data_IF_993481467073
#
_entry.id   IF_993481467073
#
_cell.length_a   1.000
_cell.length_b   1.000
_cell.length_c   1.000
_cell.angle_alpha   90.00
_cell.angle_beta   90.00
_cell.angle_gamma   90.00
#
_symmetry.space_group_name_H-M   'P 1'
#
loop_
_entity.id
_entity.type
_entity.pdbx_description
1 polymer ?
#
# COMPACT_ATOMS: atom_id res chain seq x y z
N UNK A 1 -19.68 -5.48 -7.85
CA UNK A 1 -19.54 -4.13 -8.33
C UNK A 1 -19.00 -3.90 -9.01
N UNK A 2 -19.61 -2.79 -9.54
CA UNK A 2 -18.64 -2.06 -10.91
C UNK A 2 -17.22 -2.13 -10.96
N UNK A 3 -16.13 -2.03 -12.04
CA UNK A 3 -15.25 -2.01 -11.66
C UNK A 3 -14.58 -0.78 -11.52
N UNK A 4 -13.53 -0.25 -10.84
CA UNK A 4 -12.78 0.83 -10.56
C UNK A 4 -12.17 1.37 -11.38
N UNK A 5 -11.55 2.35 -11.98
CA UNK A 5 -10.82 2.89 -12.83
C UNK A 5 -9.55 3.84 -12.00
N UNK A 6 -8.61 3.52 -11.82
CA UNK A 6 -7.19 4.40 -10.80
C UNK A 6 -6.98 5.83 -11.44
N UNK A 7 -7.41 6.56 -10.34
CA UNK A 7 -6.51 8.09 -10.82
C UNK A 7 -6.05 8.05 -9.40
N UNK A 8 -4.50 8.72 -9.99
CA UNK A 8 -3.84 9.61 -9.09
C UNK A 8 -4.70 10.40 -7.98
N UNK A 9 -4.12 9.97 -7.11
CA UNK A 9 -4.56 11.09 -5.29
C UNK A 9 -5.63 9.71 -5.81
N UNK A 10 -6.60 8.80 -6.07
CA UNK A 10 -7.28 8.16 -5.18
C UNK A 10 -7.34 7.57 -3.67
N UNK A 11 -7.99 7.44 -3.12
CA UNK A 11 -7.93 7.24 -1.23
C UNK A 11 -8.60 5.61 -1.42
N UNK A 12 -8.12 4.85 -0.38
CA UNK A 12 -9.02 3.28 -0.26
C UNK A 12 -9.17 2.68 0.80
N UNK A 13 -9.27 1.75 1.23
CA UNK A 13 -9.27 1.25 2.12
C UNK A 13 -9.30 -0.08 2.10
N UNK A 14 -7.99 -0.87 2.42
CA UNK A 14 -7.51 -2.21 2.07
C UNK A 14 -8.36 -3.17 3.34
N UNK A 15 -9.35 -3.95 3.08
CA UNK A 15 -9.48 -4.58 3.72
C UNK A 15 -8.01 -6.09 4.31
N UNK A 16 -7.94 -6.10 5.49
CA UNK A 16 -7.63 -7.27 6.46
C UNK A 16 -8.24 -8.19 7.16
N UNK A 17 -7.49 -8.87 7.61
CA UNK A 17 -8.48 -10.83 7.95
C UNK A 17 -8.88 -10.46 9.17
N UNK A 18 -9.01 -9.30 9.85
CA UNK A 18 -9.98 -9.07 11.32
C UNK A 18 -11.36 -8.69 10.88
N UNK A 19 -11.80 -8.01 9.48
CA UNK A 19 -12.61 -7.40 8.85
C UNK A 19 -12.29 -5.92 9.24
N UNK A 20 -10.93 -5.56 10.02
CA UNK A 20 -10.54 -4.13 9.87
C UNK A 20 -9.69 -3.53 8.11
N UNK A 21 -9.64 -2.55 8.06
CA UNK A 21 -9.34 -1.79 6.80
C UNK A 21 -7.89 -0.82 7.24
N UNK A 22 -7.16 -1.30 6.20
CA UNK A 22 -5.50 0.23 5.67
C UNK A 22 -5.47 0.70 5.56
N UNK A 23 -5.85 2.50 5.29
CA UNK A 23 -5.66 3.46 4.97
C UNK A 23 -4.41 3.23 3.35
N UNK A 24 -4.85 3.82 2.18
CA UNK A 24 -3.84 4.06 1.15
C UNK A 24 -4.06 4.83 0.43
N UNK A 25 -2.84 5.09 -0.22
CA UNK A 25 -3.40 6.16 -1.49
C UNK A 25 -2.82 5.68 -2.54
N UNK A 26 -2.96 5.89 -4.29
CA UNK A 26 -2.97 6.03 -5.24
C UNK A 26 -1.52 7.35 -5.15
N UNK A 27 -0.16 7.34 -5.54
CA UNK A 27 0.51 8.55 -5.38
C UNK A 27 0.80 8.44 -7.06
N UNK A 28 1.01 7.58 -8.29
CA UNK A 28 1.22 7.98 -9.48
C UNK A 28 0.93 6.00 -9.74
N UNK A 29 0.90 6.58 -11.70
CA UNK A 29 0.30 5.47 -12.26
C UNK A 29 1.45 5.37 -13.09
N UNK A 30 2.02 3.69 -13.23
CA UNK A 30 3.41 3.58 -13.91
C UNK A 30 3.42 2.68 -14.66
N UNK A 31 3.07 3.25 -16.19
CA UNK A 31 2.40 2.55 -16.94
C UNK A 31 3.63 1.85 -17.55
N UNK A 32 5.23 1.78 -17.79
CA UNK A 32 6.22 1.30 -18.01
C UNK A 32 6.55 0.40 -17.15
N UNK A 33 6.53 0.82 -15.61
CA UNK A 33 6.96 -0.24 -14.58
C UNK A 33 5.32 -1.71 -14.71
N UNK A 34 5.28 -2.42 -15.67
CA UNK A 34 4.56 -3.42 -15.85
C UNK A 34 2.84 -2.72 -16.16
N UNK A 35 2.56 -1.88 -15.97
CA UNK A 35 1.23 -0.79 -15.78
C UNK A 35 1.10 -1.10 -14.22
N UNK A 36 1.43 -0.65 -13.54
CA UNK A 36 1.81 -1.00 -12.01
C UNK A 36 1.18 0.30 -11.36
N UNK A 37 0.61 0.49 -10.17
CA UNK A 37 0.03 1.87 -9.49
C UNK A 37 1.45 2.11 -8.45
N UNK A 38 1.71 2.80 -8.07
CA UNK A 38 2.59 3.60 -6.74
C UNK A 38 1.53 3.77 -6.24
N UNK A 39 1.41 2.89 -4.64
CA UNK A 39 0.58 3.05 -3.58
C UNK A 39 1.43 3.27 -2.19
N UNK A 40 0.81 4.30 -1.69
CA UNK A 40 1.33 4.61 0.00
C UNK A 40 0.55 3.94 0.18
N UNK A 41 0.80 3.13 1.90
CA UNK A 41 -0.28 2.56 2.38
C UNK A 41 0.23 3.30 4.13
N UNK A 42 -0.37 4.15 4.86
CA UNK A 42 -0.40 4.21 5.98
C UNK A 42 -1.03 3.78 7.25
N UNK A 43 -0.42 4.03 8.48
CA UNK A 43 -0.71 3.46 9.75
C UNK A 43 -2.18 4.15 10.21
N UNK A 44 -3.17 4.03 9.43
CA UNK A 44 -4.04 4.12 9.72
C UNK A 44 -5.52 2.56 9.66
N UNK A 45 -5.84 2.57 10.95
CA UNK A 45 -6.02 1.17 10.74
C UNK A 45 -7.65 1.47 11.35
N UNK A 46 -8.70 1.10 10.57
CA UNK A 46 -10.11 1.12 11.09
C UNK A 46 -11.26 0.29 11.40
N UNK A 47 -12.21 -0.11 11.99
CA UNK A 47 -12.93 -1.41 11.86
C UNK A 47 -14.47 -0.78 11.48
N UNK A 48 -14.54 0.16 11.43
CA UNK A 48 -16.09 0.78 10.67
C UNK A 48 -15.14 1.59 9.73
N UNK A 49 -15.91 2.08 8.83
CA UNK A 49 -15.77 2.69 7.71
C UNK A 49 -16.55 3.86 7.73
N UNK A 50 -17.46 4.39 8.00
CA UNK A 50 -18.47 5.41 8.04
C UNK A 50 -17.70 6.13 8.76
N UNK A 51 -17.48 7.86 8.44
CA UNK A 51 -16.56 8.61 9.18
C UNK A 51 -15.36 8.77 9.68
N UNK A 52 -14.83 7.02 8.92
CA UNK A 52 -13.31 6.87 9.90
C UNK A 52 -13.04 8.22 9.41
N UNK A 53 -11.59 8.77 10.37
CA UNK A 53 -10.44 9.50 10.32
C UNK A 53 -9.76 8.86 9.12
N UNK A 54 -9.55 10.00 7.90
CA UNK A 54 -8.07 9.69 7.17
C UNK A 54 -6.63 10.07 7.96
N UNK A 55 -5.85 9.61 8.17
CA UNK A 55 -4.81 9.60 8.67
C UNK A 55 -3.84 9.16 7.85
N UNK A 56 -2.45 10.36 7.20
CA UNK A 56 -1.92 10.30 6.12
C UNK A 56 -0.35 10.55 7.04
N UNK A 57 -0.02 10.73 8.30
CA UNK A 57 0.92 11.11 8.99
C UNK A 57 1.89 10.15 9.24
N UNK A 58 1.38 9.17 9.11
CA UNK A 58 2.63 7.66 9.35
C UNK A 58 2.78 6.76 8.04
N UNK A 59 3.43 6.82 7.35
CA UNK A 59 3.09 6.00 6.17
C UNK A 59 4.40 4.78 6.56
N UNK A 60 3.65 3.46 6.06
CA UNK A 60 4.15 2.23 6.34
C UNK A 60 5.28 2.17 4.96
N UNK A 61 4.45 1.91 4.43
CA UNK A 61 5.13 1.72 2.73
C UNK A 61 5.01 2.37 1.24
N UNK A 62 5.96 2.61 0.24
CA UNK A 62 5.75 2.83 -0.60
C UNK A 62 5.70 1.63 -1.54
N UNK A 63 5.07 1.59 -2.68
CA UNK A 63 5.38 -0.11 -3.51
C UNK A 63 4.49 0.25 -4.95
N UNK A 64 5.24 -0.35 -5.83
CA UNK A 64 4.77 -0.69 -7.11
C UNK A 64 3.82 -1.74 -6.77
N UNK A 65 2.50 -1.58 -7.33
CA UNK A 65 1.65 -2.42 -6.90
C UNK A 65 0.38 -2.72 -8.08
N UNK A 66 0.46 -4.16 -8.49
CA UNK A 66 -0.59 -4.54 -9.29
C UNK A 66 -2.14 -3.87 -8.79
N UNK A 67 -2.81 -3.73 -9.77
CA UNK A 67 -4.31 -2.83 -9.81
C UNK A 67 -5.42 -3.48 -9.69
N UNK A 68 -5.35 -5.09 -9.62
CA UNK A 68 -6.08 -5.61 -9.63
C UNK A 68 -7.36 -5.98 -8.58
N UNK A 69 -6.97 -6.04 -7.23
CA UNK A 69 -7.47 -5.67 -6.31
C UNK A 69 -8.80 -4.29 -5.61
N UNK A 70 -8.06 -3.48 -6.42
CA UNK A 70 -7.98 -2.20 -6.72
C UNK A 70 -9.30 -1.95 -8.16
N UNK A 71 -8.93 -2.20 -9.08
CA UNK A 71 -10.27 -2.70 -10.14
C UNK A 71 -11.31 -3.48 -9.76
N UNK A 72 -11.01 -4.05 -9.07
CA UNK A 72 -12.21 -5.33 -8.96
C UNK A 72 -12.89 -4.26 -7.24
N UNK A 73 -13.11 -3.48 -7.08
CA UNK A 73 -13.23 -2.94 -6.11
C UNK A 73 -13.32 -3.73 -4.63
N UNK A 74 -12.46 -4.97 -4.22
CA UNK A 74 -12.14 -5.03 -3.31
C UNK A 74 -11.26 -3.87 -2.00
N UNK A 75 -10.37 -2.84 -2.98
CA UNK A 75 -9.97 -2.62 -2.37
C UNK A 75 -10.89 -1.20 -2.52
N UNK A 76 -11.63 -0.39 -1.50
CA UNK A 76 -12.35 0.68 -1.77
C UNK A 76 -12.07 1.98 -2.06
N UNK A 77 -12.47 2.30 -3.05
CA UNK A 77 -12.26 3.59 -3.36
C UNK A 77 -13.31 4.72 -2.39
N UNK A 78 -12.54 5.28 -1.22
CA UNK A 78 -13.18 6.46 -0.54
C UNK A 78 -13.36 7.75 -1.22
N UNK A 79 -12.35 8.56 -1.66
CA UNK A 79 -12.24 9.68 -2.18
C UNK A 79 -11.03 9.90 -3.51
N UNK A 80 -10.87 11.00 -4.03
CA UNK A 80 -10.22 11.57 -4.61
C UNK A 80 -9.31 12.85 -4.02
N UNK A 81 -8.20 12.89 -3.66
CA UNK A 81 -7.43 13.96 -2.92
C UNK A 81 -5.72 14.11 -3.47
N UNK A 82 -5.92 15.26 -3.18
CA UNK A 82 -4.22 15.84 -3.55
C UNK A 82 -2.99 14.76 -2.85
N UNK A 83 -1.89 14.75 -3.27
CA UNK A 83 -1.00 13.69 -2.96
C UNK A 83 -0.60 14.01 -1.57
N UNK A 84 -0.52 13.45 -0.38
CA UNK A 84 -0.54 14.17 1.12
C UNK A 84 0.93 13.38 1.31
N UNK A 85 1.54 12.75 0.48
CA UNK A 85 2.96 12.16 0.82
C UNK A 85 4.34 12.82 -0.19
N UNK A 86 5.21 13.35 0.73
CA UNK A 86 6.54 13.92 0.34
C UNK A 86 6.95 13.11 -0.56
N UNK A 87 7.60 13.92 -1.50
CA UNK A 87 8.58 13.61 -2.63
C UNK A 87 9.85 12.80 -2.49
N UNK A 88 10.67 12.90 -1.23
CA UNK A 88 11.94 12.02 -0.33
C UNK A 88 11.33 10.57 0.09
N UNK A 89 9.92 10.46 0.31
CA UNK A 89 9.26 9.19 0.77
C UNK A 89 8.96 8.08 -0.89
N UNK A 90 9.49 8.50 -1.82
CA UNK A 90 9.27 7.88 -3.37
C UNK A 90 10.28 6.89 -3.41
N UNK A 91 10.42 5.93 -3.28
CA UNK A 91 11.93 4.76 -3.33
C UNK A 91 12.22 4.49 -4.83
N UNK A 92 11.29 5.25 -5.82
CA UNK A 92 11.35 4.50 -7.42
C UNK A 92 12.10 6.23 -7.71
N UNK A 93 12.59 7.35 -7.30
CA UNK A 93 12.96 8.23 -7.78
C UNK A 93 14.71 8.13 -8.49
N UNK A 94 15.26 7.25 -7.34
CA UNK A 94 16.73 6.87 -7.17
C UNK A 94 16.55 5.90 -8.59
N UNK A 95 15.75 4.93 -8.61
CA UNK A 95 15.56 3.89 -9.80
C UNK A 95 15.04 4.48 -11.17
N UNK A 96 14.22 5.78 -11.41
CA UNK A 96 13.90 6.25 -12.14
C UNK A 96 14.87 6.87 -13.13
N UNK A 97 15.79 7.40 -12.34
CA UNK A 97 16.86 7.77 -13.11
C UNK A 97 17.68 6.71 -14.04
N UNK A 98 17.69 5.70 -13.43
CA UNK A 98 18.28 4.54 -13.68
C UNK A 98 17.89 3.53 -14.58
N UNK A 99 16.78 4.42 -15.26
CA UNK A 99 15.98 3.40 -16.38
C UNK A 99 15.01 2.03 -15.90
N UNK A 100 14.43 2.52 -14.47
CA UNK A 100 13.98 1.68 -13.63
C UNK A 100 14.28 0.14 -13.20
N UNK A 101 15.85 -0.01 -13.52
CA UNK A 101 16.54 -1.46 -13.38
C UNK A 101 16.65 -1.45 -12.02
N UNK A 102 16.12 -2.60 -11.13
CA UNK A 102 15.80 -3.49 -9.95
C UNK A 102 14.22 -3.15 -9.41
N UNK A 103 13.56 -2.41 -10.15
CA UNK A 103 11.91 -2.09 -9.64
C UNK A 103 11.33 -2.94 -9.77
N UNK A 104 10.80 -3.69 -9.15
CA UNK A 104 9.70 -4.60 -8.49
C UNK A 104 8.48 -4.56 -8.17
N UNK A 105 7.27 -4.96 -8.70
CA UNK A 105 6.21 -5.32 -8.79
C UNK A 105 5.72 -5.96 -7.24
N UNK A 106 4.57 -5.86 -6.94
CA UNK A 106 3.88 -6.23 -5.72
C UNK A 106 2.71 -6.46 -6.21
N UNK A 107 1.87 -8.08 -6.07
CA UNK A 107 0.87 -8.20 -5.72
C UNK A 107 0.10 -8.02 -5.32
N UNK A 108 -1.10 -7.43 -5.17
CA UNK A 108 -2.15 -6.38 -3.98
C UNK A 108 -2.83 -7.78 -3.54
N UNK A 109 -2.62 -8.68 -3.55
CA UNK A 109 -2.56 -9.87 -2.10
C UNK A 109 -1.72 -10.02 -1.21
N UNK A 110 -0.23 -9.71 -2.32
CA UNK A 110 0.60 -9.81 -0.93
C UNK A 110 0.65 -8.43 -0.09
N UNK A 111 0.51 -7.11 -0.60
CA UNK A 111 0.40 -6.56 0.42
C UNK A 111 -0.29 -6.58 1.51
N UNK A 112 -2.04 -6.83 0.88
CA UNK A 112 -2.93 -7.10 1.81
C UNK A 112 -2.03 -8.37 3.10
N UNK A 113 -1.31 -9.42 2.74
CA UNK A 113 -0.94 -10.49 3.76
C UNK A 113 0.04 -9.42 4.58
N UNK A 114 0.62 -8.56 3.63
CA UNK A 114 1.78 -8.01 4.39
C UNK A 114 1.20 -6.72 5.58
N UNK A 115 0.49 -6.19 5.31
CA UNK A 115 -1.10 -4.98 5.97
C UNK A 115 -1.39 -6.04 7.47
N UNK A 116 -1.75 -7.20 7.49
CA UNK A 116 -2.23 -7.84 8.13
C UNK A 116 -1.17 -8.76 8.95
N UNK A 117 0.32 -8.45 8.50
CA UNK A 117 1.47 -8.88 9.41
C UNK A 117 1.77 -7.62 9.98
N UNK A 118 1.84 -6.60 9.24
CA UNK A 118 1.98 -5.26 10.46
C UNK A 118 1.05 -5.25 11.88
N UNK A 119 0.13 -5.26 11.95
CA UNK A 119 -0.79 -5.16 12.32
C UNK A 119 -0.88 -6.85 13.23
N UNK A 120 0.05 -7.62 13.11
CA UNK A 120 -0.07 -8.67 14.37
C UNK A 120 -1.06 -9.76 13.61
N UNK A 121 -2.04 -10.16 12.47
CA UNK A 121 -2.80 -10.74 12.45
C UNK A 121 -1.97 -12.07 11.66
N UNK A 122 -1.32 -11.75 11.06
CA UNK A 122 -0.23 -12.78 10.72
C UNK A 122 1.23 -12.73 11.18
N UNK A 123 2.06 -14.28 10.68
CA UNK A 123 3.62 -14.12 11.47
C UNK A 123 4.64 -13.52 10.50
N UNK A 124 4.96 -12.87 10.65
CA UNK A 124 5.91 -11.76 10.02
C UNK A 124 6.66 -12.44 9.16
N UNK A 125 7.13 -13.41 9.43
CA UNK A 125 8.77 -14.28 8.50
C UNK A 125 7.51 -15.22 7.80
N UNK A 126 6.08 -15.44 7.86
CA UNK A 126 5.24 -16.52 7.24
C UNK A 126 5.90 -16.76 5.66
N UNK A 127 6.31 -15.53 5.08
CA UNK A 127 7.16 -15.72 3.88
C UNK A 127 7.91 -16.83 3.35
N UNK A 128 8.36 -17.12 1.66
CA UNK A 128 9.56 -17.96 1.66
C UNK A 128 10.47 -17.42 1.78
N UNK A 129 10.80 -16.20 2.00
CA UNK A 129 11.94 -14.93 2.71
C UNK A 129 11.66 -14.73 3.94
N UNK A 130 12.30 -14.76 4.86
CA UNK A 130 11.23 -14.22 6.22
C UNK A 130 11.88 -13.13 6.35
N UNK A 131 12.61 -12.37 5.48
CA UNK A 131 12.92 -10.79 5.31
C UNK A 131 12.12 -10.23 4.77
N UNK A 132 11.17 -11.17 3.85
CA UNK A 132 10.56 -10.25 2.63
C UNK A 132 9.56 -9.03 3.30
N UNK A 133 8.65 -9.14 4.19
CA UNK A 133 8.05 -8.34 4.68
C UNK A 133 8.80 -6.86 5.37
N UNK A 134 10.00 -7.51 6.18
CA UNK A 134 11.09 -6.11 6.52
C UNK A 134 11.51 -5.56 5.10
N UNK A 135 11.46 -5.84 4.30
CA UNK A 135 11.83 -5.04 2.77
C UNK A 135 11.23 -4.16 2.49
N UNK A 136 10.10 -4.38 2.50
CA UNK A 136 8.71 -3.71 2.10
C UNK A 136 8.91 -2.23 3.12
N UNK A 137 9.04 -2.21 4.41
CA UNK A 137 8.87 -1.25 4.85
C UNK A 137 9.29 0.01 4.49
N UNK A 138 9.41 1.40 4.64
CA UNK A 138 10.11 2.63 4.61
C UNK A 138 11.28 2.53 6.10
N UNK A 139 12.47 3.07 5.36
CA UNK A 139 13.56 2.89 5.94
C UNK A 139 13.51 3.16 7.84
N UNK A 140 12.59 4.09 8.01
CA UNK A 140 12.12 4.57 8.92
C UNK A 140 10.98 4.05 10.34
N UNK A 141 10.32 2.85 9.29
CA UNK A 141 9.01 2.43 10.16
C UNK A 141 9.73 0.96 10.86
N UNK A 142 9.57 0.53 12.04
CA UNK A 142 9.49 -0.30 12.66
C UNK A 142 8.17 -1.10 12.25
N UNK A 143 7.96 -2.91 12.58
CA UNK A 143 6.98 -3.27 12.75
C UNK A 143 6.39 -3.02 14.06
N UNK A 144 5.09 -3.19 13.90
CA UNK A 144 4.08 -3.21 15.69
C UNK A 144 4.80 -4.16 16.49
N UNK A 145 5.10 -4.03 17.67
CA UNK A 145 5.46 -5.01 18.33
C UNK A 145 4.37 -5.67 18.65
N UNK A 146 3.75 -6.52 18.71
CA UNK A 146 2.31 -7.38 19.25
C UNK A 146 2.74 -8.14 20.27
N UNK A 147 2.17 -7.85 21.50
CA UNK A 147 2.12 -8.24 22.53
C UNK A 147 1.62 -9.61 22.79
#
# INVERSE_FOLDING_TARGET
MPRQRVKVGDTFWVPIEDNSFVLGQIIEEQREVLNSITCVFFDCRVTELDEAPLNFDNPICCQFVTRDLFNSGQWQRIANLPNQVEDKLLPYRETMSNGWIGASMIGSGSIRKFLAAFYGLREWDEMFDPNYYQSLLLPSVERKNCV
#
